data_IF_700767292970
#
_entry.id   IF_700767292970
#
_cell.length_a   1.000
_cell.length_b   1.000
_cell.length_c   1.000
_cell.angle_alpha   90.00
_cell.angle_beta   90.00
_cell.angle_gamma   90.00
#
_symmetry.space_group_name_H-M   'P 1'
#
loop_
_entity.id
_entity.type
_entity.pdbx_description
1 polymer ?
#
# COMPACT_ATOMS: atom_id res chain seq x y z
N UNK A 1 7.40 -60.62 -28.15
CA UNK A 1 7.20 -62.06 -27.35
C UNK A 1 8.98 -62.64 -27.86
N UNK A 2 8.83 -63.08 -27.11
CA UNK A 2 10.33 -63.82 -26.49
C UNK A 2 11.60 -62.59 -25.57
N UNK A 3 12.46 -62.43 -24.63
CA UNK A 3 12.25 -63.40 -23.27
C UNK A 3 13.44 -62.70 -22.25
N UNK A 4 13.10 -63.21 -20.96
CA UNK A 4 13.47 -64.26 -20.16
C UNK A 4 14.87 -63.39 -19.89
N UNK A 5 15.72 -63.48 -18.49
CA UNK A 5 15.52 -63.93 -17.17
C UNK A 5 16.55 -63.22 -16.47
N UNK A 6 16.07 -62.89 -15.01
CA UNK A 6 16.60 -63.87 -13.88
C UNK A 6 18.18 -64.13 -13.87
N UNK A 7 18.72 -64.12 -12.46
CA UNK A 7 18.87 -63.89 -11.10
C UNK A 7 19.99 -63.60 -10.40
N UNK A 8 19.18 -62.63 -9.17
CA UNK A 8 19.89 -63.54 -8.03
C UNK A 8 21.69 -63.58 -7.68
N UNK A 9 22.11 -63.14 -6.38
CA UNK A 9 22.19 -62.90 -5.04
C UNK A 9 23.73 -62.78 -4.30
N UNK A 10 23.92 -61.59 -3.27
CA UNK A 10 24.31 -61.95 -2.24
C UNK A 10 26.12 -62.45 -2.80
N UNK A 11 27.38 -61.69 -1.69
CA UNK A 11 27.12 -61.13 -0.21
C UNK A 11 28.78 -60.77 0.14
N UNK A 12 28.85 -59.80 1.25
CA UNK A 12 29.94 -59.92 1.94
C UNK A 12 31.36 -58.62 1.60
N UNK A 13 31.78 -57.99 2.48
CA UNK A 13 32.81 -57.02 3.09
C UNK A 13 34.24 -57.69 2.64
N UNK A 14 35.04 -56.67 2.86
CA UNK A 14 35.46 -55.83 3.51
C UNK A 14 36.33 -54.77 3.75
N UNK A 15 36.87 -54.18 4.68
CA UNK A 15 37.57 -52.90 4.85
C UNK A 15 38.90 -52.84 5.37
N UNK A 16 39.64 -51.89 4.62
CA UNK A 16 40.95 -51.83 5.20
C UNK A 16 41.31 -50.18 5.52
N UNK A 17 42.44 -50.22 6.38
CA UNK A 17 43.04 -48.80 6.93
C UNK A 17 44.42 -49.12 6.90
N UNK A 18 45.45 -48.01 7.11
CA UNK A 18 45.56 -46.71 6.48
C UNK A 18 47.14 -46.56 6.34
N UNK A 19 47.46 -45.35 6.09
CA UNK A 19 48.94 -44.39 5.65
C UNK A 19 48.75 -43.75 5.28
N UNK A 20 50.04 -43.03 5.52
CA UNK A 20 50.37 -41.23 5.35
C UNK A 20 51.17 -41.07 4.29
N UNK A 21 50.68 -39.96 3.12
CA UNK A 21 51.64 -39.22 2.39
C UNK A 21 51.51 -37.79 2.05
N UNK A 22 52.48 -36.59 2.25
CA UNK A 22 52.83 -35.58 1.46
C UNK A 22 52.05 -34.80 0.82
N UNK A 23 52.27 -33.13 0.84
CA UNK A 23 51.36 -32.20 -0.11
C UNK A 23 53.22 -32.63 -1.41
N UNK A 24 52.73 -32.07 -2.59
CA UNK A 24 53.85 -30.87 -2.90
C UNK A 24 52.74 -29.82 -3.94
N UNK A 25 53.23 -28.57 -3.75
CA UNK A 25 52.74 -27.30 -4.04
C UNK A 25 52.36 -27.03 -5.61
N UNK A 26 51.69 -26.38 -6.40
CA UNK A 26 51.53 -25.75 -7.29
C UNK A 26 50.88 -24.72 -7.14
N UNK A 27 51.05 -23.37 -6.78
CA UNK A 27 50.99 -22.31 -7.47
C UNK A 27 49.88 -21.78 -8.31
N UNK A 28 48.89 -20.82 -7.72
CA UNK A 28 47.75 -20.00 -8.35
C UNK A 28 48.27 -18.63 -8.28
N UNK A 29 48.00 -17.72 -9.31
CA UNK A 29 48.53 -16.56 -8.77
C UNK A 29 47.86 -15.55 -8.40
N UNK A 30 49.33 -14.54 -7.92
CA UNK A 30 48.79 -13.34 -6.39
C UNK A 30 47.39 -12.31 -7.64
N UNK A 31 46.38 -12.08 -6.98
CA UNK A 31 45.12 -11.03 -7.18
C UNK A 31 45.74 -10.36 -5.87
N UNK A 32 46.26 -9.14 -6.38
CA UNK A 32 46.35 -8.24 -5.11
C UNK A 32 44.89 -8.17 -4.63
N UNK A 33 45.06 -8.08 -3.33
CA UNK A 33 44.11 -7.65 -2.37
C UNK A 33 44.03 -6.13 -2.13
N UNK A 34 43.29 -5.45 -2.38
CA UNK A 34 43.24 -4.06 -2.11
C UNK A 34 42.17 -4.41 -0.76
N UNK A 35 42.86 -3.93 0.46
CA UNK A 35 42.65 -3.78 1.47
C UNK A 35 41.37 -2.48 1.64
N UNK A 36 40.36 -2.28 1.63
CA UNK A 36 39.39 -1.23 1.60
C UNK A 36 39.03 -1.09 2.95
N UNK A 37 40.00 -0.12 3.31
CA UNK A 37 39.64 0.62 4.72
C UNK A 37 38.50 1.19 4.92
N UNK A 38 37.47 0.57 5.58
CA UNK A 38 36.30 1.44 5.74
C UNK A 38 36.31 2.53 6.89
N UNK A 39 36.13 3.47 6.61
CA UNK A 39 35.55 4.50 7.38
C UNK A 39 34.20 4.40 7.95
N UNK A 40 33.99 4.09 9.70
CA UNK A 40 32.97 4.04 10.22
C UNK A 40 32.71 5.85 10.81
N UNK A 41 31.87 5.87 9.63
CA UNK A 41 31.25 6.82 10.05
C UNK A 41 29.45 7.31 9.43
N UNK A 42 28.76 7.89 9.27
CA UNK A 42 28.08 8.03 10.85
C UNK A 42 26.45 7.43 10.67
N UNK A 43 26.02 6.35 11.52
CA UNK A 43 24.67 5.85 11.48
C UNK A 43 24.21 7.36 12.66
N UNK A 44 23.23 8.04 12.14
CA UNK A 44 21.99 8.39 13.03
C UNK A 44 22.08 7.70 14.57
N UNK A 45 22.53 7.91 15.59
CA UNK A 45 22.45 7.40 16.80
C UNK A 45 20.43 7.13 17.26
N UNK A 46 19.77 6.31 17.66
CA UNK A 46 18.89 6.53 18.47
C UNK A 46 18.95 7.48 19.31
N UNK A 47 17.92 8.36 19.52
CA UNK A 47 17.62 8.99 20.95
C UNK A 47 17.77 8.28 21.98
N UNK A 48 19.05 9.15 22.64
CA UNK A 48 19.14 8.51 23.75
C UNK A 48 18.50 8.21 24.92
N UNK A 49 17.38 7.29 25.18
CA UNK A 49 16.44 7.82 26.43
C UNK A 49 17.07 7.28 27.47
N UNK A 50 17.88 8.40 28.48
CA UNK A 50 18.44 8.12 29.63
C UNK A 50 18.33 6.51 30.23
N UNK A 51 19.34 5.65 30.18
CA UNK A 51 18.98 4.29 30.46
C UNK A 51 19.10 4.32 32.11
N UNK A 52 19.39 5.32 32.95
CA UNK A 52 19.01 5.84 34.57
C UNK A 52 17.91 6.40 34.33
N UNK A 53 16.63 6.70 33.62
CA UNK A 53 15.73 7.38 33.86
C UNK A 53 14.94 5.85 34.04
N UNK A 54 14.82 4.92 32.54
CA UNK A 54 14.12 3.97 32.50
C UNK A 54 14.87 2.78 33.69
N UNK A 55 15.81 2.85 34.20
CA UNK A 55 16.00 1.61 35.32
C UNK A 55 15.48 2.45 36.50
N UNK A 56 15.64 4.11 37.25
CA UNK A 56 15.04 4.04 37.87
C UNK A 56 13.50 4.24 37.97
N UNK A 57 12.97 4.66 36.87
CA UNK A 57 11.30 4.15 37.25
C UNK A 57 10.75 2.85 37.29
N UNK A 58 11.96 1.67 36.71
CA UNK A 58 11.95 0.49 36.42
C UNK A 58 12.13 -0.18 37.98
N UNK A 59 12.90 0.44 38.57
CA UNK A 59 12.91 -0.05 40.33
C UNK A 59 11.91 1.16 41.21
N UNK A 60 11.32 1.70 40.40
CA UNK A 60 10.19 2.58 41.73
C UNK A 60 9.05 1.59 41.29
N UNK A 61 8.72 1.32 39.86
CA UNK A 61 7.54 0.44 39.67
C UNK A 61 7.67 -1.03 39.86
N UNK A 62 8.63 -1.42 39.96
CA UNK A 62 8.91 -3.01 40.06
C UNK A 62 9.56 -3.42 41.72
N UNK A 63 9.86 -2.32 42.41
CA UNK A 63 10.24 -2.54 43.42
C UNK A 63 9.07 -2.91 44.51
N UNK A 64 9.66 -3.66 45.88
CA UNK A 64 8.95 -4.35 46.77
C UNK A 64 7.55 -3.28 47.47
N UNK A 65 7.46 -2.40 47.02
CA UNK A 65 6.27 -1.07 47.59
C UNK A 65 5.31 -1.08 46.79
N UNK A 66 5.46 -1.35 45.97
CA UNK A 66 3.83 -1.67 45.43
C UNK A 66 2.94 -3.01 44.72
N UNK A 67 2.31 -3.39 45.13
CA UNK A 67 1.82 -5.07 44.48
C UNK A 67 1.79 -4.86 43.46
N UNK A 68 1.97 -6.30 42.75
CA UNK A 68 2.81 -6.41 41.50
C UNK A 68 1.31 -5.79 40.22
N UNK A 69 0.57 -6.28 40.86
CA UNK A 69 -1.14 -6.56 40.62
C UNK A 69 -2.00 -5.07 40.65
N UNK A 70 -1.60 -3.90 41.50
CA UNK A 70 -2.03 -2.58 41.50
C UNK A 70 -1.61 -2.16 40.44
N UNK A 71 -0.19 -1.68 40.34
CA UNK A 71 0.71 -1.21 39.62
C UNK A 71 0.17 -2.17 38.06
N UNK A 72 0.00 -2.79 37.36
CA UNK A 72 -0.25 -3.35 36.36
C UNK A 72 -1.42 -2.85 35.85
N UNK A 73 -2.39 -2.93 36.98
CA UNK A 73 -3.95 -2.40 36.81
C UNK A 73 -4.00 -1.14 36.43
N UNK A 74 -2.95 -0.34 36.79
CA UNK A 74 -3.18 0.88 36.61
C UNK A 74 -3.07 1.24 35.60
N UNK A 75 -1.21 0.95 35.19
CA UNK A 75 -0.91 0.83 33.95
C UNK A 75 -1.61 0.51 32.86
N UNK A 76 -2.38 -0.49 33.37
CA UNK A 76 -2.87 -1.20 31.71
C UNK A 76 -4.34 -0.09 31.77
N UNK A 77 -4.83 0.56 32.59
CA UNK A 77 -6.10 1.35 32.70
C UNK A 77 -5.45 2.99 32.00
N UNK A 78 -4.09 3.29 32.31
CA UNK A 78 -3.60 4.50 31.77
C UNK A 78 -3.53 4.16 30.38
N UNK A 79 -3.07 3.54 30.10
CA UNK A 79 -2.69 3.00 28.72
C UNK A 79 -3.95 2.87 27.58
N UNK A 80 -4.49 2.67 28.14
CA UNK A 80 -6.20 1.76 27.34
C UNK A 80 -7.04 3.42 27.31
N UNK A 81 -6.61 4.55 28.56
CA UNK A 81 -7.42 5.38 28.61
C UNK A 81 -6.60 6.43 27.67
N UNK A 82 -5.34 6.30 27.51
CA UNK A 82 -4.77 7.41 26.62
C UNK A 82 -5.28 7.08 25.13
N UNK A 83 -4.56 5.32 25.03
CA UNK A 83 -5.03 4.80 23.71
C UNK A 83 -6.44 5.18 22.98
N UNK A 84 -7.65 5.37 23.77
CA UNK A 84 -8.88 5.47 23.60
C UNK A 84 -8.93 7.06 23.22
N UNK A 85 -8.53 8.37 24.10
CA UNK A 85 -8.54 9.59 23.39
C UNK A 85 -7.85 9.73 22.09
N UNK A 86 -6.55 9.16 22.33
CA UNK A 86 -5.79 8.96 20.61
C UNK A 86 -6.15 8.73 19.49
N UNK A 87 -7.24 7.74 19.15
CA UNK A 87 -8.15 6.98 18.46
C UNK A 87 -9.24 7.96 18.22
N UNK A 88 -9.32 8.61 19.32
CA UNK A 88 -10.46 9.41 18.90
C UNK A 88 -10.56 11.07 17.79
N UNK A 89 -9.34 11.41 18.07
CA UNK A 89 -8.74 12.01 17.47
C UNK A 89 -7.89 11.43 16.13
N UNK A 90 -7.09 10.61 15.53
CA UNK A 90 -7.37 9.70 14.50
C UNK A 90 -8.44 9.46 13.92
N UNK A 91 -9.17 8.88 14.39
CA UNK A 91 -10.20 8.14 13.80
C UNK A 91 -11.53 8.67 14.37
N UNK A 92 -12.77 9.46 13.70
CA UNK A 92 -13.73 10.07 14.18
C UNK A 92 -14.27 8.40 14.32
N UNK A 93 -15.20 8.06 15.22
CA UNK A 93 -15.86 7.15 14.91
C UNK A 93 -17.43 7.82 15.96
N UNK A 94 -18.29 6.91 15.89
CA UNK A 94 -19.78 6.81 16.43
C UNK A 94 -19.84 6.65 17.71
N UNK A 95 -21.09 6.37 18.16
CA UNK A 95 -21.18 6.03 19.71
C UNK A 95 -20.80 4.44 19.83
N UNK A 96 -21.34 3.77 18.61
CA UNK A 96 -20.73 2.50 19.25
C UNK A 96 -19.36 1.98 18.76
N UNK A 97 -18.30 2.81 18.59
CA UNK A 97 -16.72 2.22 18.23
C UNK A 97 -16.87 2.62 16.44
N UNK A 98 -17.27 2.43 15.81
CA UNK A 98 -17.67 2.72 14.43
C UNK A 98 -16.95 3.69 13.41
N UNK A 99 -15.66 3.25 12.94
CA UNK A 99 -15.35 4.37 12.49
C UNK A 99 -16.37 5.11 11.28
N UNK A 100 -16.26 6.53 11.05
CA UNK A 100 -16.79 6.84 9.92
C UNK A 100 -15.59 8.15 9.47
N UNK A 101 -15.33 7.87 7.93
CA UNK A 101 -14.10 8.77 7.32
C UNK A 101 -15.12 9.96 6.84
N UNK A 102 -13.96 10.84 6.79
CA UNK A 102 -14.16 12.50 6.85
C UNK A 102 -14.34 12.84 5.31
N UNK A 103 -15.74 13.78 5.31
CA UNK A 103 -15.75 14.12 3.41
C UNK A 103 -14.50 14.91 3.10
N UNK A 104 -13.60 14.84 2.14
CA UNK A 104 -12.37 15.62 1.13
C UNK A 104 -13.81 16.94 1.13
N UNK A 105 -12.87 17.98 0.99
CA UNK A 105 -13.63 19.73 1.45
C UNK A 105 -13.67 19.57 0.00
N UNK A 106 -12.78 19.46 -1.11
CA UNK A 106 -12.69 20.08 -2.13
C UNK A 106 -12.96 19.46 -2.95
N UNK A 107 -14.17 19.37 -3.67
CA UNK A 107 -14.54 18.54 -5.06
C UNK A 107 -13.81 19.11 -5.97
N UNK A 108 -14.08 18.42 -7.45
CA UNK A 108 -13.88 18.98 -8.00
C UNK A 108 -15.31 19.54 -9.28
N UNK A 109 -15.58 20.45 -8.70
CA UNK A 109 -16.75 21.42 -9.67
C UNK A 109 -16.21 22.85 -10.14
N UNK A 110 -16.70 22.97 -11.53
CA UNK A 110 -16.54 24.04 -12.41
C UNK A 110 -14.80 24.75 -12.44
N UNK A 111 -14.15 23.92 -12.08
CA UNK A 111 -12.86 24.37 -12.15
C UNK A 111 -11.85 23.66 -13.59
N UNK A 112 -13.09 22.57 -14.30
CA UNK A 112 -12.36 22.33 -15.17
C UNK A 112 -12.36 23.57 -16.68
N UNK A 113 -12.65 24.24 -16.39
CA UNK A 113 -12.38 25.90 -16.83
C UNK A 113 -10.56 26.14 -16.88
N UNK A 114 -10.16 25.77 -16.27
CA UNK A 114 -8.75 25.84 -15.64
C UNK A 114 -7.64 25.41 -16.84
N UNK A 115 -6.69 26.45 -17.48
CA UNK A 115 -5.46 25.23 -18.42
C UNK A 115 -4.78 24.45 -17.78
N UNK A 116 -5.44 22.74 -18.89
CA UNK A 116 -4.60 21.62 -18.03
C UNK A 116 -2.86 22.21 -17.62
N UNK A 117 -2.19 22.81 -18.52
CA UNK A 117 -0.93 23.16 -18.07
C UNK A 117 -0.50 23.68 -16.84
N UNK A 118 -1.33 23.91 -15.88
CA UNK A 118 -0.95 24.48 -14.58
C UNK A 118 -1.18 23.66 -13.49
N UNK A 119 -1.62 21.98 -14.05
CA UNK A 119 -1.84 21.25 -12.79
C UNK A 119 -0.78 20.85 -12.22
N UNK A 120 -0.85 20.32 -11.01
CA UNK A 120 0.50 19.20 -10.24
C UNK A 120 -0.31 18.76 -9.07
N UNK A 121 0.01 17.51 -9.25
CA UNK A 121 -0.77 16.41 -8.33
C UNK A 121 0.27 16.17 -6.57
N UNK A 122 -0.53 16.23 -5.82
CA UNK A 122 0.63 16.28 -4.62
C UNK A 122 0.29 14.76 -3.85
N UNK A 123 0.88 13.88 -3.59
CA UNK A 123 0.31 12.72 -3.69
C UNK A 123 1.19 11.99 -2.10
N UNK A 124 1.22 10.93 -1.79
CA UNK A 124 2.05 10.24 -0.79
C UNK A 124 1.94 8.82 -1.04
N UNK A 125 2.44 7.87 -1.14
CA UNK A 125 2.79 6.43 -1.03
C UNK A 125 2.30 5.65 -0.63
N UNK A 126 2.06 5.74 0.63
CA UNK A 126 0.93 5.07 1.69
C UNK A 126 -0.37 4.52 1.53
N UNK A 127 -1.23 6.45 0.82
CA UNK A 127 -2.45 6.33 0.84
C UNK A 127 -2.79 5.49 -0.45
N UNK A 128 -3.63 4.71 0.00
CA UNK A 128 -4.03 3.86 -1.55
C UNK A 128 -5.35 5.15 -2.23
N UNK A 129 -5.69 6.41 -1.36
CA UNK A 129 -6.44 7.12 -2.30
C UNK A 129 -5.87 7.74 -3.24
N UNK A 130 -4.81 8.25 -2.92
CA UNK A 130 -3.51 9.08 -3.40
C UNK A 130 -3.01 7.93 -5.21
N UNK A 131 -2.98 6.62 -4.65
CA UNK A 131 -2.18 5.81 -5.17
C UNK A 131 -3.41 5.40 -6.94
N UNK A 132 -4.91 5.92 -6.62
CA UNK A 132 -5.46 5.68 -7.78
C UNK A 132 -4.78 6.64 -8.74
N UNK A 133 -4.73 7.95 -7.99
CA UNK A 133 -4.36 9.09 -9.27
C UNK A 133 -3.28 8.76 -9.74
N UNK A 134 -2.51 8.42 -9.33
CA UNK A 134 -1.26 7.97 -9.38
C UNK A 134 -1.07 6.72 -10.85
N UNK A 135 -2.01 5.85 -10.68
CA UNK A 135 -2.38 4.54 -11.56
C UNK A 135 -2.56 5.41 -12.86
N UNK A 136 -4.35 6.05 -12.54
CA UNK A 136 -4.54 6.73 -13.55
C UNK A 136 -3.96 7.68 -14.60
N UNK A 137 -2.92 8.14 -14.09
CA UNK A 137 -1.89 9.44 -14.91
C UNK A 137 -1.00 8.48 -15.55
N UNK A 138 -0.28 7.18 -14.74
CA UNK A 138 0.38 6.22 -15.58
C UNK A 138 -0.51 5.58 -17.15
N UNK A 139 -1.45 4.67 -16.45
CA UNK A 139 -2.08 4.48 -17.72
C UNK A 139 -2.70 5.51 -18.79
N UNK A 140 -3.04 6.35 -18.23
CA UNK A 140 -3.40 7.60 -19.19
C UNK A 140 -2.21 8.30 -19.82
N UNK A 141 -0.63 8.42 -19.75
CA UNK A 141 0.38 8.49 -19.72
C UNK A 141 0.36 10.26 -19.94
N UNK A 142 -0.50 10.76 -18.38
CA UNK A 142 -0.45 11.99 -18.15
C UNK A 142 0.85 12.48 -17.59
N UNK A 143 2.28 11.81 -17.73
CA UNK A 143 2.88 12.15 -16.63
C UNK A 143 4.19 13.30 -16.99
N UNK A 144 3.46 13.87 -18.04
CA UNK A 144 4.50 15.26 -18.39
C UNK A 144 3.28 16.64 -18.40
N UNK A 145 2.17 15.76 -18.75
CA UNK A 145 0.74 17.05 -18.35
C UNK A 145 0.67 17.31 -16.84
N UNK A 146 0.82 16.55 -16.07
CA UNK A 146 0.21 16.69 -14.43
C UNK A 146 1.62 16.27 -13.72
N UNK A 147 2.89 17.40 -13.33
CA UNK A 147 3.93 16.87 -12.92
C UNK A 147 3.05 16.21 -11.53
N UNK A 148 4.35 15.80 -10.75
CA UNK A 148 3.56 15.49 -9.22
C UNK A 148 5.32 15.50 -7.95
N UNK A 149 4.53 15.87 -6.98
CA UNK A 149 5.52 15.94 -5.88
C UNK A 149 4.94 14.89 -5.09
N UNK A 150 5.44 13.75 -4.43
CA UNK A 150 5.45 12.62 -3.47
C UNK A 150 5.88 13.08 -2.25
N UNK A 151 4.80 13.22 -1.27
CA UNK A 151 5.38 13.74 0.44
C UNK A 151 5.51 12.16 1.37
N UNK A 152 6.39 12.14 2.37
CA UNK A 152 6.45 11.15 3.03
C UNK A 152 5.64 11.46 4.16
N UNK A 153 4.92 10.50 4.90
CA UNK A 153 4.73 10.97 6.44
C UNK A 153 5.71 11.21 7.08
N UNK A 154 5.20 12.71 8.12
CA UNK A 154 6.56 13.37 9.05
C UNK A 154 6.36 12.18 10.27
N UNK A 155 6.94 12.38 11.21
CA UNK A 155 7.06 12.04 12.69
C UNK A 155 5.83 12.67 13.65
N UNK A 156 5.23 14.01 13.19
CA UNK A 156 4.02 14.14 13.45
C UNK A 156 2.56 14.12 12.94
N UNK A 157 2.76 13.31 11.96
CA UNK A 157 1.64 12.62 10.93
C UNK A 157 1.44 13.62 10.20
N UNK A 158 2.17 14.32 9.58
CA UNK A 158 1.71 15.49 8.35
C UNK A 158 2.39 14.86 7.09
N UNK A 159 2.05 15.65 6.40
CA UNK A 159 2.90 14.96 4.78
C UNK A 159 3.61 15.34 4.51
N UNK A 160 5.08 15.28 4.47
CA UNK A 160 6.65 16.14 4.63
C UNK A 160 7.24 16.00 3.19
N UNK A 161 7.54 16.74 2.82
CA UNK A 161 8.71 16.87 1.75
C UNK A 161 9.88 16.45 2.14
N UNK A 162 10.90 15.52 1.47
CA UNK A 162 12.20 15.44 1.82
C UNK A 162 12.71 16.07 0.78
N UNK A 163 14.75 16.69 1.29
CA UNK A 163 15.47 16.81 0.48
C UNK A 163 16.39 15.86 -0.32
N UNK A 164 15.84 14.72 0.10
CA UNK A 164 16.39 13.31 -0.74
C UNK A 164 16.46 13.50 -2.37
N UNK A 165 16.99 13.69 -3.08
CA UNK A 165 17.61 13.40 -4.56
C UNK A 165 17.70 11.54 -4.74
N UNK A 166 16.84 11.11 -5.63
CA UNK A 166 16.96 9.46 -5.86
C UNK A 166 15.98 9.61 -6.79
N UNK A 167 16.11 8.54 -7.84
CA UNK A 167 15.32 7.22 -8.36
C UNK A 167 16.16 6.56 -8.49
N UNK A 168 15.02 5.39 -7.80
CA UNK A 168 15.23 3.86 -7.55
C UNK A 168 14.64 3.57 -8.71
N UNK A 169 15.40 3.53 -9.72
CA UNK A 169 15.04 3.20 -11.22
C UNK A 169 13.71 3.82 -12.04
N UNK A 170 12.50 3.25 -11.99
CA UNK A 170 12.00 3.31 -12.66
C UNK A 170 10.58 3.52 -11.29
N UNK A 171 11.08 3.08 -9.83
CA UNK A 171 10.21 3.33 -9.10
C UNK A 171 9.85 4.71 -8.15
N UNK A 172 8.65 5.00 -7.99
CA UNK A 172 8.64 6.17 -7.45
C UNK A 172 8.72 6.42 -5.85
N UNK A 173 9.55 7.36 -5.87
CA UNK A 173 9.74 7.97 -4.40
C UNK A 173 9.44 9.07 -3.68
N UNK A 174 9.42 9.44 -2.44
CA UNK A 174 9.23 10.37 -1.65
C UNK A 174 10.32 11.00 -1.89
N UNK A 175 9.84 12.92 -2.44
CA UNK A 175 11.01 13.90 -2.96
C UNK A 175 10.49 15.13 -2.49
N UNK A 176 11.12 16.22 -3.18
CA UNK A 176 11.22 17.80 -3.20
C UNK A 176 9.38 18.29 -3.15
N UNK A 177 8.71 19.28 -3.31
CA UNK A 177 7.86 19.86 -3.50
C UNK A 177 8.41 20.35 -4.84
N UNK A 178 8.11 19.79 -5.93
CA UNK A 178 8.75 20.57 -7.18
C UNK A 178 8.04 21.79 -7.75
N UNK A 179 6.86 22.05 -7.40
CA UNK A 179 5.74 23.17 -7.78
C UNK A 179 5.87 24.43 -6.44
N UNK A 180 6.28 24.08 -5.43
CA UNK A 180 6.14 25.40 -4.25
C UNK A 180 6.95 25.32 -3.63
N UNK A 181 8.22 24.36 -3.16
CA UNK A 181 9.27 24.38 -2.55
C UNK A 181 9.32 24.31 -1.11
N UNK A 182 7.81 23.81 -0.95
CA UNK A 182 7.25 23.65 0.71
C UNK A 182 8.25 22.45 1.30
N UNK A 183 8.12 22.46 2.43
CA UNK A 183 8.74 21.30 3.28
C UNK A 183 7.22 19.92 3.84
N UNK A 184 6.20 21.20 4.15
CA UNK A 184 4.85 20.05 4.27
C UNK A 184 4.08 20.16 3.25
N UNK A 185 2.52 19.32 2.88
CA UNK A 185 2.21 19.95 2.66
C UNK A 185 0.69 20.54 2.89
N UNK A 186 0.65 21.10 4.36
CA UNK A 186 0.16 21.89 5.67
C UNK A 186 0.73 23.36 5.00
N UNK A 187 1.86 23.44 4.48
CA UNK A 187 2.05 24.57 4.25
C UNK A 187 1.68 25.27 2.77
N UNK A 188 1.80 23.94 1.95
CA UNK A 188 0.82 24.12 0.25
C UNK A 188 -0.60 24.87 -0.02
N UNK A 189 -0.57 23.45 1.18
CA UNK A 189 -2.46 24.38 1.09
C UNK A 189 -3.26 25.92 2.10
N UNK A 190 -1.88 26.23 2.89
CA UNK A 190 -2.30 27.66 3.59
C UNK A 190 -1.80 28.80 2.17
N UNK A 191 -0.88 28.27 1.21
CA UNK A 191 -0.19 29.14 0.23
C UNK A 191 -2.28 29.66 -0.49
N UNK A 192 -3.14 28.68 -0.49
CA UNK A 192 -4.53 29.66 -0.83
C UNK A 192 -5.08 30.28 -0.51
N UNK A 193 -5.55 31.55 -1.34
CA UNK A 193 -6.22 32.68 -1.10
C UNK A 193 -7.11 32.66 0.47
N UNK A 194 -6.40 33.61 1.45
CA UNK A 194 -7.24 33.18 2.37
C UNK A 194 -6.83 32.31 3.50
N UNK A 195 -5.61 31.18 3.20
CA UNK A 195 -5.92 30.29 4.13
C UNK A 195 -6.05 29.23 4.27
N UNK A 196 -5.91 27.89 4.86
CA UNK A 196 -6.47 26.91 5.26
C UNK A 196 -5.81 26.41 6.84
N UNK A 197 -6.61 26.00 7.36
CA UNK A 197 -6.55 25.08 8.88
C UNK A 197 -6.82 24.15 9.01
N UNK A 198 -8.07 23.34 7.47
CA UNK A 198 -8.15 22.33 7.78
C UNK A 198 -6.96 21.18 7.60
N UNK A 199 -7.95 19.90 7.23
CA UNK A 199 -6.65 18.50 6.96
C UNK A 199 -6.06 18.69 5.62
N UNK A 200 -4.92 18.46 5.71
CA UNK A 200 -4.20 18.43 5.08
C UNK A 200 -3.99 17.40 4.16
N UNK A 201 -4.53 16.56 3.33
CA UNK A 201 -4.90 15.41 2.75
C UNK A 201 -4.42 14.82 1.45
N UNK A 202 -3.80 14.26 1.06
CA UNK A 202 -3.47 13.42 -0.13
C UNK A 202 -4.66 12.52 -0.97
N UNK A 203 -4.52 12.35 -1.87
CA UNK A 203 -4.30 12.92 -2.78
C UNK A 203 -4.70 14.77 -2.71
N UNK A 204 -3.68 15.61 -3.13
CA UNK A 204 -4.30 16.82 -3.97
C UNK A 204 -4.05 17.28 -4.85
N UNK A 205 -5.08 17.60 -6.05
CA UNK A 205 -4.76 18.31 -6.95
C UNK A 205 -4.74 19.99 -7.06
N UNK A 206 -4.19 20.43 -7.76
CA UNK A 206 -3.33 21.80 -7.01
C UNK A 206 -3.05 22.50 -8.37
N UNK A 207 -3.30 23.90 -8.65
CA UNK A 207 -2.97 24.75 -9.87
C UNK A 207 -1.84 25.66 -9.49
N UNK A 208 -0.71 25.03 -10.10
CA UNK A 208 0.41 26.18 -10.37
C UNK A 208 0.18 27.83 -10.01
N UNK A 209 -0.63 28.30 -11.13
CA UNK A 209 -0.76 29.66 -11.62
C UNK A 209 -1.49 30.33 -10.65
N UNK A 210 -2.82 30.00 -10.18
CA UNK A 210 -3.84 29.96 -9.18
C UNK A 210 -3.41 30.30 -7.60
N UNK A 211 -2.43 29.20 -7.61
CA UNK A 211 -2.15 28.91 -5.88
C UNK A 211 -3.68 28.55 -5.39
N UNK A 212 -4.08 27.75 -6.30
CA UNK A 212 -5.89 26.81 -5.23
C UNK A 212 -5.62 25.58 -5.91
N UNK A 213 -6.02 25.07 -4.71
CA UNK A 213 -6.85 23.53 -4.68
C UNK A 213 -7.96 23.51 -5.36
N UNK A 214 -7.17 22.39 -6.63
CA UNK A 214 -8.53 22.74 -7.51
C UNK A 214 -9.53 20.94 -6.88
N UNK A 215 -8.41 20.33 -6.37
CA UNK A 215 -9.44 18.86 -5.94
C UNK A 215 -8.98 17.94 -4.96
N UNK A 216 -9.34 17.35 -3.94
CA UNK A 216 -9.04 16.62 -2.80
C UNK A 216 -9.65 15.54 -3.05
N UNK A 217 -10.95 15.42 -3.64
CA UNK A 217 -11.52 14.01 -3.47
C UNK A 217 -10.52 12.94 -4.93
N UNK A 218 -10.19 11.50 -4.43
CA UNK A 218 -9.60 10.63 -5.40
C UNK A 218 -10.37 10.38 -6.47
N UNK A 219 -11.87 9.80 -5.78
CA UNK A 219 -12.70 9.91 -7.42
C UNK A 219 -12.68 10.65 -8.34
N UNK A 220 -13.50 11.87 -8.14
CA UNK A 220 -13.38 13.25 -8.83
C UNK A 220 -11.71 13.47 -9.27
N UNK A 221 -10.58 13.65 -8.90
CA UNK A 221 -9.47 13.24 -9.85
C UNK A 221 -9.36 12.54 -10.88
N UNK A 222 -9.72 11.16 -10.53
CA UNK A 222 -9.53 10.28 -11.60
C UNK A 222 -10.33 10.06 -12.65
N UNK A 223 -11.80 10.59 -12.45
CA UNK A 223 -13.23 10.73 -13.27
C UNK A 223 -12.18 12.11 -14.40
N UNK A 224 -11.46 13.16 -13.47
CA UNK A 224 -10.92 14.39 -14.56
C UNK A 224 -9.85 13.98 -15.44
N UNK A 225 -8.68 12.57 -14.69
CA UNK A 225 -8.22 12.47 -15.54
C UNK A 225 -8.15 11.28 -16.68
N UNK A 226 -9.23 10.79 -16.51
CA UNK A 226 -9.81 9.67 -17.53
C UNK A 226 -10.45 10.53 -19.03
N UNK A 227 -10.96 11.34 -18.99
CA UNK A 227 -11.81 12.26 -19.56
C UNK A 227 -11.31 13.78 -19.86
N UNK A 228 -11.64 14.35 -18.99
CA UNK A 228 -10.99 15.74 -19.04
C UNK A 228 -9.62 16.33 -19.65
N UNK A 229 -8.41 15.28 -19.69
CA UNK A 229 -7.40 15.67 -20.12
C UNK A 229 -6.90 14.97 -21.27
N UNK A 230 -7.94 14.36 -21.88
CA UNK A 230 -7.55 13.81 -23.28
C UNK A 230 -7.05 14.03 -24.10
N UNK A 231 -7.11 15.79 -24.61
CA UNK A 231 -5.94 16.67 -25.50
C UNK A 231 -4.91 16.58 -25.10
N UNK A 232 -4.06 16.36 -23.52
CA UNK A 232 -2.85 16.30 -23.12
C UNK A 232 -2.59 14.85 -22.99
N UNK A 233 -2.96 13.56 -23.22
CA UNK A 233 -2.82 12.02 -22.91
C UNK A 233 -1.97 11.37 -24.04
N UNK A 234 -1.20 10.74 -23.67
CA UNK A 234 -0.63 9.91 -24.36
C UNK A 234 -1.40 9.21 -25.25
N UNK A 235 -2.45 8.67 -24.08
CA UNK A 235 -3.20 7.25 -24.26
C UNK A 235 -4.66 8.06 -24.69
N UNK A 236 -5.46 8.96 -25.56
CA UNK A 236 -6.40 9.54 -25.20
C UNK A 236 -7.22 8.84 -25.35
N UNK A 237 -7.69 7.38 -26.05
CA UNK A 237 -8.11 6.15 -26.62
C UNK A 237 -8.65 5.66 -25.49
N UNK A 238 -7.78 5.38 -24.02
CA UNK A 238 -8.37 4.59 -23.26
C UNK A 238 -9.16 5.22 -22.38
N UNK A 239 -10.43 4.51 -22.17
CA UNK A 239 -11.93 5.40 -21.30
C UNK A 239 -11.83 4.13 -20.43
N UNK A 240 -11.65 4.45 -18.77
CA UNK A 240 -11.83 3.70 -17.94
C UNK A 240 -13.13 3.96 -17.34
N UNK A 241 -14.20 4.78 -17.53
CA UNK A 241 -15.49 5.05 -17.53
C UNK A 241 -16.08 5.11 -18.52
N UNK A 242 -16.37 4.48 -18.99
CA UNK A 242 -17.02 4.42 -20.50
C UNK A 242 -18.55 4.81 -20.40
N UNK A 243 -19.65 5.37 -20.89
CA UNK A 243 -20.85 5.76 -20.79
C UNK A 243 -21.30 4.62 -21.11
N UNK A 244 -21.42 3.20 -21.69
CA UNK A 244 -22.16 1.82 -21.53
C UNK A 244 -21.68 0.74 -20.24
N UNK A 245 -20.45 1.05 -19.33
CA UNK A 245 -20.54 0.35 -18.48
C UNK A 245 -20.75 1.52 -16.96
N UNK A 246 -21.37 2.67 -17.51
CA UNK A 246 -21.33 4.03 -16.26
C UNK A 246 -22.03 3.45 -14.86
N UNK A 247 -23.20 2.89 -15.13
CA UNK A 247 -23.93 2.16 -14.24
C UNK A 247 -23.41 0.82 -13.59
N UNK A 248 -22.96 0.27 -14.04
CA UNK A 248 -22.26 -1.07 -13.61
C UNK A 248 -20.88 -0.67 -12.67
N UNK A 249 -19.97 0.17 -13.26
CA UNK A 249 -18.99 0.89 -12.18
C UNK A 249 -19.59 1.88 -11.12
N UNK A 250 -20.85 2.52 -11.17
CA UNK A 250 -21.08 2.46 -9.94
C UNK A 250 -22.08 1.87 -8.80
N UNK A 251 -22.56 0.60 -9.12
CA UNK A 251 -23.21 -0.37 -8.78
C UNK A 251 -21.92 -1.52 -7.92
N UNK A 252 -20.77 -1.54 -8.69
CA UNK A 252 -19.63 -2.16 -8.16
C UNK A 252 -18.62 -0.91 -6.69
N UNK A 253 -18.84 0.16 -7.15
CA UNK A 253 -18.37 1.31 -6.20
C UNK A 253 -19.08 1.28 -4.75
N UNK A 254 -20.30 1.02 -5.17
CA UNK A 254 -21.05 1.32 -3.73
C UNK A 254 -20.95 0.00 -3.16
N UNK A 255 -20.44 -1.10 -3.25
CA UNK A 255 -20.28 -2.39 -2.67
C UNK A 255 -18.54 -2.11 -2.21
N UNK A 256 -18.17 -1.88 -3.15
CA UNK A 256 -16.24 -2.12 -2.87
C UNK A 256 -15.78 -0.20 -1.98
N UNK A 257 -16.39 0.11 -1.96
CA UNK A 257 -16.22 1.70 -1.36
C UNK A 257 -16.34 1.26 0.11
N UNK A 258 -17.73 1.27 0.65
CA UNK A 258 -17.91 0.87 2.36
C UNK A 258 -17.23 -0.32 2.66
N UNK A 259 -17.31 -1.69 1.95
CA UNK A 259 -17.15 -2.91 2.69
C UNK A 259 -15.40 -3.29 2.38
N UNK A 260 -14.95 -2.48 1.58
CA UNK A 260 -13.39 -2.98 0.91
C UNK A 260 -12.50 -2.11 1.25
N UNK A 261 -12.67 -0.67 0.36
CA UNK A 261 -11.74 0.18 0.51
C UNK A 261 -11.83 1.06 1.51
N UNK A 262 -13.04 1.49 2.27
CA UNK A 262 -13.34 1.86 3.78
C UNK A 262 -13.26 1.02 4.95
N UNK A 263 -13.78 -0.54 4.37
CA UNK A 263 -13.64 -1.41 5.50
C UNK A 263 -12.62 -2.13 6.02
N UNK A 264 -11.52 -1.71 5.16
CA UNK A 264 -10.26 -2.70 6.08
C UNK A 264 -9.95 -1.15 7.36
N UNK A 265 -10.19 0.17 7.13
CA UNK A 265 -10.02 1.32 7.74
C UNK A 265 -10.72 0.79 8.89
N UNK A 266 -12.36 0.50 8.99
CA UNK A 266 -13.06 0.00 9.84
C UNK A 266 -13.06 -0.64 10.60
N UNK A 267 -12.19 -1.58 10.37
CA UNK A 267 -11.53 -3.04 11.05
C UNK A 267 -10.12 -2.46 11.56
N UNK A 268 -9.22 -1.67 11.31
CA UNK A 268 -8.36 -1.00 11.71
C UNK A 268 -8.54 -0.13 13.14
N UNK A 269 -9.52 0.72 12.68
CA UNK A 269 -9.85 1.81 13.52
C UNK A 269 -10.85 1.67 14.35
N UNK A 270 -11.61 0.63 14.67
CA UNK A 270 -12.79 -0.08 15.63
C UNK A 270 -12.13 0.56 17.02
N UNK A 271 -13.16 1.11 18.00
CA UNK A 271 -12.95 1.36 19.25
C UNK A 271 -13.86 0.53 19.78
N UNK A 272 -14.64 -0.91 19.57
CA UNK A 272 -15.12 -1.35 20.09
C UNK A 272 -15.03 -2.74 19.50
N UNK A 273 -14.81 -4.46 20.27
CA UNK A 273 -15.12 -5.02 19.27
C UNK A 273 -16.04 -5.62 18.79
N UNK A 274 -17.31 -5.17 18.86
CA UNK A 274 -18.70 -5.07 18.24
C UNK A 274 -18.55 -4.68 16.55
N UNK A 275 -17.25 -3.18 16.95
CA UNK A 275 -17.80 -2.29 15.15
C UNK A 275 -16.70 -3.19 14.83
N UNK A 276 -15.80 -3.65 15.43
CA UNK A 276 -15.01 -4.55 14.65
C UNK A 276 -15.07 -5.57 14.01
N UNK A 277 -15.75 -6.71 14.66
CA UNK A 277 -16.34 -7.73 14.65
C UNK A 277 -17.66 -7.62 12.86
N UNK A 278 -18.09 -6.62 13.45
CA UNK A 278 -19.22 -6.12 12.23
C UNK A 278 -18.34 -5.74 10.90
N UNK A 279 -17.28 -4.90 10.55
CA UNK A 279 -16.87 -4.36 10.03
C UNK A 279 -15.95 -5.77 9.50
N UNK A 280 -15.18 -6.67 10.17
CA UNK A 280 -14.41 -7.60 9.29
C UNK A 280 -15.43 -8.64 8.72
N UNK A 281 -16.69 -8.85 9.49
CA UNK A 281 -17.08 -10.09 8.77
C UNK A 281 -18.20 -9.08 7.37
N UNK A 282 -18.82 -7.68 7.02
CA UNK A 282 -18.65 -6.84 5.80
C UNK A 282 -18.07 -7.25 4.90
N UNK A 283 -16.16 -6.68 5.20
CA UNK A 283 -15.18 -7.08 4.47
C UNK A 283 -15.19 -8.44 3.71
N UNK A 284 -15.14 -9.67 4.64
CA UNK A 284 -14.67 -11.12 4.24
C UNK A 284 -15.95 -11.05 3.32
N UNK A 285 -17.18 -11.33 3.72
CA UNK A 285 -18.22 -11.43 2.75
C UNK A 285 -18.25 -10.97 1.37
N UNK A 286 -17.67 -9.55 1.26
CA UNK A 286 -17.81 -9.05 0.27
C UNK A 286 -16.15 -9.12 -0.49
N UNK A 287 -15.24 -9.65 0.04
CA UNK A 287 -13.83 -10.44 -0.27
C UNK A 287 -14.53 -11.57 -0.91
N UNK A 288 -14.74 -12.23 -0.56
CA UNK A 288 -15.61 -13.87 -0.72
C UNK A 288 -16.46 -14.04 -1.89
N UNK A 289 -17.35 -12.87 -2.51
CA UNK A 289 -18.54 -12.69 -3.37
C UNK A 289 -17.50 -12.13 -4.20
N UNK A 290 -16.17 -11.19 -4.39
CA UNK A 290 -15.28 -10.85 -5.25
C UNK A 290 -14.69 -11.68 -5.79
N UNK A 291 -13.78 -12.75 -4.92
CA UNK A 291 -13.59 -13.85 -5.60
C UNK A 291 -14.35 -14.59 -6.23
N UNK A 292 -15.55 -14.94 -6.10
CA UNK A 292 -16.79 -15.94 -6.82
C UNK A 292 -16.69 -15.31 -8.12
N UNK A 293 -17.21 -13.46 -8.13
CA UNK A 293 -17.64 -13.22 -9.52
C UNK A 293 -15.75 -12.65 -10.28
N UNK A 294 -15.24 -12.88 -9.81
CA UNK A 294 -13.74 -12.45 -10.66
C UNK A 294 -12.78 -14.05 -11.04
N UNK A 295 -13.98 -15.12 -10.86
CA UNK A 295 -13.80 -16.45 -11.29
C UNK A 295 -14.15 -16.76 -12.82
N UNK A 296 -15.25 -15.93 -13.22
CA UNK A 296 -15.94 -15.64 -14.50
C UNK A 296 -15.64 -14.67 -15.51
N UNK A 297 -15.22 -13.67 -14.56
CA UNK A 297 -15.14 -12.00 -15.23
C UNK A 297 -13.56 -11.79 -15.06
N UNK A 298 -12.77 -10.95 -15.80
CA UNK A 298 -11.20 -10.58 -15.84
C UNK A 298 -11.57 -9.58 -14.81
N UNK A 299 -12.05 -8.56 -15.02
CA UNK A 299 -12.54 -7.46 -13.75
C UNK A 299 -13.66 -7.07 -13.36
N UNK A 300 -13.92 -6.09 -13.04
CA UNK A 300 -15.43 -6.12 -11.90
C UNK A 300 -16.57 -5.89 -13.17
N UNK A 301 -16.28 -5.13 -13.78
CA UNK A 301 -17.30 -4.90 -15.76
C UNK A 301 -17.17 -5.95 -16.56
N UNK A 302 -16.87 -6.71 -16.66
CA UNK A 302 -16.78 -8.17 -17.63
C UNK A 302 -15.26 -7.73 -18.53
N UNK A 303 -15.00 -8.10 -19.41
CA UNK A 303 -13.57 -8.28 -20.43
C UNK A 303 -12.72 -6.85 -20.44
N UNK A 304 -12.87 -5.58 -19.84
CA UNK A 304 -12.40 -4.02 -19.64
C UNK A 304 -12.43 -3.55 -18.02
N UNK A 305 -10.65 -3.07 -18.22
CA UNK A 305 -10.67 -2.44 -17.15
C UNK A 305 -11.20 -1.35 -16.83
N UNK A 306 -12.29 -0.76 -15.30
CA UNK A 306 -12.16 0.43 -15.30
C UNK A 306 -12.13 1.14 -13.86
N UNK A 307 -12.28 2.43 -14.31
CA UNK A 307 -11.74 3.12 -12.48
C UNK A 307 -12.56 2.27 -11.14
N UNK A 308 -13.51 1.26 -11.52
CA UNK A 308 -14.06 0.36 -10.57
C UNK A 308 -12.44 -0.19 -9.76
N UNK A 309 -12.07 -0.82 -10.87
CA UNK A 309 -10.90 -1.81 -10.54
C UNK A 309 -9.45 -1.09 -10.32
N UNK A 310 -9.64 -0.11 -10.37
CA UNK A 310 -8.14 0.61 -10.41
C UNK A 310 -8.88 1.02 -8.31
N UNK A 311 -9.68 1.31 -8.57
CA UNK A 311 -10.30 1.93 -6.91
C UNK A 311 -10.39 0.61 -6.09
N UNK A 312 -10.42 -0.90 -6.09
CA UNK A 312 -10.34 -2.08 -5.55
C UNK A 312 -8.54 -2.53 -5.38
N UNK A 313 -7.95 -2.38 -6.78
CA UNK A 313 -6.44 -2.71 -6.78
C UNK A 313 -5.65 -1.89 -5.41
N UNK A 314 -6.22 -0.71 -5.43
CA UNK A 314 -5.18 -0.08 -4.59
C UNK A 314 -5.37 -0.57 -2.98
N UNK A 315 -6.27 -1.12 -2.98
CA UNK A 315 -6.63 -1.92 -1.21
C UNK A 315 -6.20 -3.54 -1.66
N UNK A 316 -6.68 -3.89 -2.41
CA UNK A 316 -6.11 -5.47 -2.15
C UNK A 316 -4.26 -5.67 -2.28
N UNK A 317 -3.57 -4.64 -3.32
CA UNK A 317 -2.39 -4.38 -2.92
C UNK A 317 -1.32 -4.21 -2.13
N UNK A 318 -2.03 -4.11 -1.12
CA UNK A 318 -2.04 -3.20 0.27
C UNK A 318 -2.67 -4.35 1.65
N UNK A 319 -2.93 -5.73 1.40
CA UNK A 319 -4.20 -6.21 1.67
C UNK A 319 -3.13 -7.24 2.93
N UNK A 320 -2.27 -7.68 2.42
CA UNK A 320 -1.16 -8.79 2.66
C UNK A 320 -0.24 -8.09 3.31
N UNK A 321 0.31 -6.77 2.54
CA UNK A 321 1.49 -6.09 3.26
C UNK A 321 0.90 -5.51 5.06
N UNK A 322 -0.21 -4.75 4.91
CA UNK A 322 -0.33 -4.21 5.65
C UNK A 322 -1.78 -4.63 6.12
N UNK A 323 -2.92 -4.60 5.65
CA UNK A 323 -3.94 -4.27 6.88
C UNK A 323 -4.80 -5.99 7.26
N UNK A 324 -4.29 -7.28 6.89
CA UNK A 324 -4.28 -8.33 7.13
C UNK A 324 -3.19 -8.52 8.91
N UNK A 325 -2.21 -7.71 8.91
CA UNK A 325 -1.63 -7.23 10.43
C UNK A 325 -1.81 -7.03 11.45
N UNK A 326 -1.80 -5.36 10.51
CA UNK A 326 -1.66 -4.11 11.36
C UNK A 326 -3.31 -3.70 11.40
N UNK A 327 -4.36 -3.55 10.77
CA UNK A 327 -5.76 -3.48 10.46
C UNK A 327 -6.45 -4.63 10.97
N UNK A 328 -5.87 -5.77 11.33
CA UNK A 328 -6.62 -7.32 12.16
C UNK A 328 -7.56 -7.85 10.92
N UNK A 329 -7.15 -7.32 9.78
CA UNK A 329 -8.12 -8.36 8.75
C UNK A 329 -7.24 -9.64 8.66
N UNK A 330 -7.71 -10.54 9.45
CA UNK A 330 -6.55 -11.66 9.98
C UNK A 330 -7.64 -12.80 9.07
N UNK A 331 -8.53 -13.02 8.80
CA UNK A 331 -9.83 -14.54 8.84
C UNK A 331 -9.19 -14.72 7.31
N UNK A 332 -8.23 -14.09 6.46
CA UNK A 332 -7.72 -15.15 4.86
C UNK A 332 -7.42 -14.01 4.54
N UNK A 333 -5.70 -14.22 3.92
CA UNK A 333 -5.11 -13.77 3.47
C UNK A 333 -5.46 -13.45 2.04
N UNK A 334 -4.51 -12.43 0.87
CA UNK A 334 -5.09 -12.30 -0.23
C UNK A 334 -4.61 -13.75 -1.04
N UNK A 335 -3.43 -13.95 -1.05
CA UNK A 335 -2.93 -15.01 -1.64
C UNK A 335 -3.74 -16.11 -1.67
N UNK A 336 -4.58 -16.75 -0.57
CA UNK A 336 -5.28 -17.75 -0.14
C UNK A 336 -6.68 -17.42 -1.32
N UNK A 337 -7.06 -16.38 -1.89
CA UNK A 337 -8.19 -15.96 -3.06
C UNK A 337 -7.54 -16.08 -4.44
N UNK A 338 -7.91 -17.81 -4.91
CA UNK A 338 -7.71 -17.59 -6.30
C UNK A 338 -7.78 -17.15 -7.44
N UNK A 339 -8.86 -15.98 -7.23
CA UNK A 339 -9.37 -15.33 -8.55
C UNK A 339 -8.81 -13.87 -8.60
N UNK A 340 -9.23 -13.37 -6.42
CA UNK A 340 -8.78 -12.02 -6.64
C UNK A 340 -7.29 -12.19 -6.55
N UNK A 341 -6.44 -12.83 -6.28
CA UNK A 341 -5.00 -12.82 -6.31
C UNK A 341 -4.56 -13.20 -7.83
N UNK A 342 -5.08 -13.57 -8.55
CA UNK A 342 -4.87 -13.84 -9.82
C UNK A 342 -5.36 -12.03 -10.60
N UNK A 343 -6.22 -11.54 -10.27
CA UNK A 343 -6.54 -10.16 -10.31
C UNK A 343 -6.03 -8.89 -10.44
N UNK A 344 -5.02 -9.33 -8.96
CA UNK A 344 -4.50 -8.58 -7.82
C UNK A 344 -2.81 -7.99 -8.87
N UNK A 345 -2.45 -9.23 -9.05
CA UNK A 345 -1.62 -9.37 -10.21
C UNK A 345 -1.89 -9.32 -11.79
N UNK A 346 -2.73 -9.34 -12.05
CA UNK A 346 -3.44 -8.98 -13.77
C UNK A 346 -3.25 -7.36 -13.68
N UNK A 347 -3.47 -6.88 -12.51
CA UNK A 347 -3.19 -5.24 -12.66
C UNK A 347 -1.82 -4.89 -12.33
N UNK A 348 -1.20 -5.22 -11.36
CA UNK A 348 -0.17 -4.77 -11.22
C UNK A 348 1.06 -4.65 -12.62
N UNK A 349 0.79 -5.90 -13.16
CA UNK A 349 1.44 -6.68 -14.51
C UNK A 349 1.44 -5.38 -15.50
N UNK A 350 0.47 -4.61 -15.75
CA UNK A 350 -0.26 -3.85 -16.40
C UNK A 350 1.21 -2.71 -16.70
N UNK A 351 1.77 -2.50 -18.18
CA UNK A 351 2.82 -1.81 -17.73
C UNK A 351 2.30 -0.30 -17.11
N UNK A 352 3.95 0.21 -16.32
CA UNK A 352 3.52 1.02 -15.23
C UNK A 352 3.13 1.19 -14.39
N UNK A 353 2.39 0.25 -13.81
CA UNK A 353 1.30 0.29 -12.78
C UNK A 353 2.40 -0.19 -11.53
N UNK A 354 2.98 -1.06 -11.75
CA UNK A 354 4.17 -1.72 -11.04
C UNK A 354 4.77 -0.69 -9.88
N UNK A 355 4.98 0.69 -11.17
CA UNK A 355 6.44 1.14 -11.13
C UNK A 355 5.74 2.46 -9.68
N UNK A 356 4.47 2.38 -9.83
CA UNK A 356 3.42 3.16 -8.73
C UNK A 356 3.35 2.37 -6.96
N UNK A 357 3.68 1.25 -7.02
CA UNK A 357 3.85 0.31 -6.15
C UNK A 357 4.92 0.19 -5.31
N UNK A 358 5.33 1.78 -4.61
CA UNK A 358 6.75 1.58 -3.26
C UNK A 358 6.23 1.04 -2.26
N UNK A 359 6.47 -0.46 -2.27
CA UNK A 359 6.22 -1.46 -0.84
C UNK A 359 6.95 -0.67 0.29
N UNK A 360 8.31 -0.44 0.44
CA UNK A 360 8.71 0.00 1.48
C UNK A 360 8.08 1.30 1.94
N UNK A 361 8.06 2.19 1.47
CA UNK A 361 6.94 3.49 1.94
C UNK A 361 5.73 3.35 2.03
N UNK A 362 5.21 1.91 1.75
CA UNK A 362 3.98 1.94 1.62
C UNK A 362 3.71 1.38 3.34
N UNK A 363 4.87 0.03 4.04
CA UNK A 363 4.72 -0.41 5.05
C UNK A 363 5.44 0.44 5.88
N UNK A 364 6.37 1.47 5.52
CA UNK A 364 6.76 2.33 6.50
C UNK A 364 5.86 3.44 7.21
N UNK A 365 4.69 3.78 6.06
CA UNK A 365 3.55 4.75 6.08
C UNK A 365 3.01 4.23 7.41
N UNK A 366 2.22 2.49 7.23
CA UNK A 366 1.52 1.95 8.30
C UNK A 366 1.89 2.05 9.21
N UNK A 367 2.88 1.36 9.15
CA UNK A 367 3.63 0.30 10.58
C UNK A 367 4.27 1.42 11.59
N UNK A 368 5.07 2.36 11.05
CA UNK A 368 5.69 3.41 11.81
C UNK A 368 5.26 4.78 12.08
N UNK A 369 3.91 5.27 11.30
CA UNK A 369 3.51 6.87 11.70
C UNK A 369 1.82 6.49 12.03
N UNK A 370 1.12 5.38 11.75
CA UNK A 370 0.42 5.20 12.13
C UNK A 370 -0.22 4.85 14.00
N UNK A 371 -0.05 5.74 14.56
CA UNK A 371 0.10 5.92 16.02
C UNK A 371 -1.23 6.47 16.39
N UNK A 372 -2.08 5.64 17.76
CA UNK A 372 -1.41 5.20 18.07
C UNK A 372 -1.39 3.57 17.74
N UNK A 373 -1.75 3.02 16.17
CA UNK A 373 -2.18 1.26 16.26
C UNK A 373 -0.99 0.65 16.58
N UNK A 374 -0.06 1.22 16.33
CA UNK A 374 1.12 0.30 16.11
C UNK A 374 3.01 1.12 17.20
N UNK A 375 2.62 1.02 18.70
CA UNK A 375 3.00 2.05 19.24
C UNK A 375 4.88 1.66 18.94
N UNK A 376 4.85 0.62 19.10
CA UNK A 376 6.52 0.41 18.93
C UNK A 376 7.11 0.67 17.41
N UNK A 377 6.10 1.20 16.60
CA UNK A 377 6.80 1.39 15.22
C UNK A 377 7.69 0.01 14.25
N UNK A 378 7.18 -0.95 14.90
CA UNK A 378 8.51 -2.34 14.14
C UNK A 378 7.35 -2.54 13.13
N UNK A 379 8.23 -2.35 12.17
CA UNK A 379 7.82 -2.92 10.99
C UNK A 379 7.95 -4.33 10.35
N UNK A 380 7.11 -5.31 9.86
CA UNK A 380 7.48 -6.87 9.76
C UNK A 380 8.06 -6.79 8.59
N UNK A 381 8.84 -7.87 8.28
CA UNK A 381 9.40 -8.38 7.10
C UNK A 381 8.34 -8.27 6.08
N UNK A 382 8.49 -8.04 5.14
CA UNK A 382 7.75 -8.07 3.49
C UNK A 382 7.23 -9.91 3.19
N UNK A 383 5.74 -10.00 3.30
CA UNK A 383 5.12 -11.37 2.68
C UNK A 383 6.13 -11.30 1.55
N UNK A 384 6.34 -12.75 1.17
CA UNK A 384 7.60 -13.30 0.51
C UNK A 384 6.00 -13.62 -0.90
N UNK A 385 5.06 -13.73 -1.11
CA UNK A 385 3.80 -13.21 -1.48
C UNK A 385 3.69 -12.44 -2.29
N UNK A 386 4.25 -10.84 -1.56
CA UNK A 386 4.71 -9.66 -2.04
C UNK A 386 5.62 -9.08 -2.43
N UNK A 387 6.54 -10.16 -2.86
CA UNK A 387 8.10 -10.08 -3.44
C UNK A 387 7.43 -9.16 -5.13
N UNK A 388 8.40 -8.35 -5.93
CA UNK A 388 8.17 -8.38 -7.61
C UNK A 388 8.19 -9.79 -8.49
N UNK A 389 8.98 -10.49 -8.24
CA UNK A 389 9.31 -11.89 -8.93
C UNK A 389 8.09 -12.35 -8.51
N UNK A 390 7.21 -12.71 -7.37
CA UNK A 390 6.17 -13.29 -7.36
C UNK A 390 4.82 -12.52 -7.87
N UNK A 391 4.36 -11.43 -7.60
CA UNK A 391 3.64 -10.51 -8.39
C UNK A 391 4.04 -10.15 -10.16
N UNK A 392 4.52 -10.73 -10.06
CA UNK A 392 5.12 -10.66 -11.97
C UNK A 392 4.90 -12.21 -12.70
N UNK A 393 4.60 -13.19 -11.50
CA UNK A 393 4.02 -14.70 -12.17
C UNK A 393 3.34 -14.44 -13.18
N UNK A 394 3.50 -15.54 -13.67
CA UNK A 394 2.03 -15.84 -14.74
C UNK A 394 0.44 -15.44 -14.01
N UNK A 395 -0.45 -14.69 -14.44
CA UNK A 395 -2.03 -15.01 -14.12
C UNK A 395 -2.95 -15.65 -14.65
N UNK A 396 -2.41 -15.90 -16.05
CA UNK A 396 -4.00 -16.60 -16.53
C UNK A 396 -4.92 -16.37 -16.68
N UNK A 397 -5.20 -15.00 -16.65
CA UNK A 397 -6.52 -14.45 -16.78
C UNK A 397 -6.59 -13.60 -18.19
N UNK A 398 -6.08 -13.56 -18.92
CA UNK A 398 -6.32 -13.22 -20.58
C UNK A 398 -7.63 -14.03 -20.73
N UNK A 399 -7.21 -15.16 -20.40
CA UNK A 399 -8.30 -16.35 -21.53
C UNK A 399 -9.79 -15.75 -21.24
N UNK A 400 -10.10 -15.05 -19.73
CA UNK A 400 -11.35 -14.90 -19.15
C UNK A 400 -12.14 -13.67 -20.27
N UNK A 401 -11.10 -13.34 -21.14
CA UNK A 401 -11.49 -11.69 -22.03
C UNK A 401 -12.12 -12.31 -23.27
N UNK A 402 -12.35 -13.47 -23.60
CA UNK A 402 -12.91 -14.54 -24.51
C UNK A 402 -14.11 -15.13 -24.30
N UNK A 403 -14.26 -15.46 -23.13
CA UNK A 403 -15.53 -16.08 -22.63
C UNK A 403 -16.68 -14.82 -22.75
N UNK A 404 -16.43 -14.10 -22.45
CA UNK A 404 -17.60 -12.56 -22.24
C UNK A 404 -18.39 -13.10 -24.04
N UNK A 405 -17.30 -12.87 -24.94
CA UNK A 405 -18.03 -12.76 -26.16
C UNK A 405 -18.67 -14.08 -26.60
N UNK A 406 -17.88 -14.94 -26.36
CA UNK A 406 -18.93 -16.26 -26.43
C UNK A 406 -20.49 -15.93 -26.22
N UNK A 407 -20.97 -15.72 -24.98
CA UNK A 407 -22.22 -15.01 -24.50
C UNK A 407 -23.23 -14.39 -25.67
N UNK A 408 -22.87 -13.42 -25.91
CA UNK A 408 -23.34 -12.51 -27.09
C UNK A 408 -23.69 -13.36 -28.51
N UNK A 409 -23.15 -13.89 -28.96
CA UNK A 409 -22.84 -15.16 -30.30
C UNK A 409 -23.99 -16.06 -30.60
N UNK A 410 -25.33 -15.80 -28.84
CA UNK A 410 -26.03 -17.30 -28.58
C UNK A 410 -27.35 -16.35 -28.58
N UNK A 411 -27.35 -15.42 -28.23
CA UNK A 411 -28.49 -14.43 -28.15
C UNK A 411 -28.75 -13.73 -29.40
N UNK A 412 -28.84 -14.13 -30.63
CA UNK A 412 -29.04 -13.61 -32.23
C UNK A 412 -30.68 -14.28 -32.25
#
# INVERSE_FOLDING_TARGET
MHSSSTSLLNSSFPIPHPEKSKSPSATIPIRHRFTLRMSLNDNPKPPDIPSSLLSSVTKLLWGPSLPPGLLISTVRTAWHSTWRLMMSQLAPSDPSGGYSRPASRFRADELTRQSPKTLHIYVGLPCPWAHRTLIVRALKGLEEAVPVSIAAPGTDGSWEFNDVRGSDGDILIPGRDNANGRRTLKQVYQLRRGGYNGRSTVPMLWNTETKEVVCNESYDIIQLFNSGLNGLARNPGLDLNPPSLKDEIEKWNRVIYPNVNNGVYRCGFAQSQEAYDKAVEELFNTLDMLDVHLGSSRYLCGAKLTLADVCLFTTLIRFDLVYNGLFKCTKKKLIEYSNLHGYMRDLYQIPKVAETCNFPAIMDGYYRILFPLNPGCIRPVMPSGCEHEVLCTPHNRDSLSFTDKSTDIFVS
#
